data_IF_669997730239
#
_entry.id   IF_669997730239
#
_cell.length_a   1.000
_cell.length_b   1.000
_cell.length_c   1.000
_cell.angle_alpha   90.00
_cell.angle_beta   90.00
_cell.angle_gamma   90.00
#
_symmetry.space_group_name_H-M   'P 1'
#
loop_
_entity.id
_entity.type
_entity.pdbx_description
1 polymer ?
#
# COMPACT_ATOMS: atom_id res chain seq x y z
N UNK A 1 4.90 13.85 -11.71
CA UNK A 1 4.88 13.26 -10.46
C UNK A 1 6.32 12.47 -10.63
N UNK A 2 7.42 11.54 -9.72
CA UNK A 2 7.85 10.39 -9.92
C UNK A 2 8.36 9.79 -8.78
N UNK A 3 8.42 8.59 -8.62
CA UNK A 3 9.42 8.01 -7.44
C UNK A 3 10.69 7.37 -7.52
N UNK A 4 11.05 7.86 -5.99
CA UNK A 4 12.81 7.11 -5.74
C UNK A 4 12.73 6.09 -5.85
N UNK A 5 12.90 4.78 -6.06
CA UNK A 5 13.21 2.93 -5.72
C UNK A 5 14.32 3.08 -5.37
N UNK A 6 14.18 2.05 -4.13
CA UNK A 6 15.76 1.37 -4.04
C UNK A 6 15.87 0.21 -5.41
N UNK A 7 16.81 0.31 -5.33
CA UNK A 7 17.46 -0.86 -7.27
C UNK A 7 17.04 -2.17 -6.92
N UNK A 8 17.13 -2.98 -5.96
CA UNK A 8 16.96 -4.28 -5.48
C UNK A 8 15.27 -4.39 -5.98
N UNK A 9 14.53 -3.62 -6.08
CA UNK A 9 12.71 -3.50 -6.63
C UNK A 9 12.73 -4.27 -7.93
N UNK A 10 13.59 -3.65 -8.71
CA UNK A 10 13.75 -3.92 -10.39
C UNK A 10 14.55 -4.91 -10.45
N UNK A 11 16.20 -4.97 -9.60
CA UNK A 11 16.86 -5.99 -9.79
C UNK A 11 17.50 -6.88 -8.24
N UNK A 12 16.03 -8.07 -8.19
CA UNK A 12 16.65 -8.47 -6.63
C UNK A 12 17.68 -9.76 -6.37
N UNK A 13 18.53 -9.42 -7.85
CA UNK A 13 19.94 -9.81 -7.22
C UNK A 13 21.05 -9.01 -6.66
N UNK A 14 20.19 -7.22 -6.86
CA UNK A 14 21.61 -6.23 -5.56
C UNK A 14 20.89 -7.07 -4.03
N UNK A 15 20.15 -7.68 -3.96
CA UNK A 15 19.91 -8.26 -2.41
C UNK A 15 21.13 -8.93 -2.20
N UNK A 16 21.34 -8.91 -0.90
CA UNK A 16 22.40 -10.36 -0.14
C UNK A 16 22.06 -11.66 -0.58
N UNK A 17 22.84 -12.62 -0.57
CA UNK A 17 22.62 -14.19 -0.92
C UNK A 17 21.18 -14.40 -0.18
N UNK A 18 20.01 -15.09 -0.81
CA UNK A 18 19.01 -16.01 -0.01
C UNK A 18 17.76 -15.27 0.79
N UNK A 19 18.07 -14.00 0.85
CA UNK A 19 17.24 -13.17 1.53
C UNK A 19 15.73 -13.01 0.82
N UNK A 20 15.96 -12.94 -0.77
CA UNK A 20 14.61 -12.21 -1.40
C UNK A 20 13.96 -13.88 -1.17
N UNK A 21 12.59 -13.87 -0.94
CA UNK A 21 11.92 -14.69 -1.13
C UNK A 21 10.50 -14.36 -1.96
N UNK A 22 9.93 -15.66 -2.14
CA UNK A 22 8.87 -15.48 -3.61
C UNK A 22 7.60 -14.00 -3.41
N UNK A 23 7.66 -14.24 -2.11
CA UNK A 23 6.97 -12.73 -1.60
C UNK A 23 7.23 -11.49 -1.64
N UNK A 24 8.70 -11.36 -2.04
CA UNK A 24 9.50 -10.29 -2.61
C UNK A 24 9.22 -10.19 -3.89
N UNK A 25 9.39 -10.88 -4.52
CA UNK A 25 9.39 -11.06 -6.01
C UNK A 25 7.89 -10.50 -6.25
N UNK A 26 6.99 -10.99 -5.48
CA UNK A 26 5.72 -10.39 -5.45
C UNK A 26 5.65 -9.28 -5.75
N UNK A 27 5.78 -8.97 -4.46
CA UNK A 27 5.50 -7.40 -3.93
C UNK A 27 6.18 -6.48 -5.29
N UNK A 28 7.40 -6.46 -5.82
CA UNK A 28 8.28 -5.85 -6.76
C UNK A 28 7.74 -5.69 -7.75
N UNK A 29 7.21 -6.93 -8.82
CA UNK A 29 6.28 -6.98 -9.91
C UNK A 29 5.41 -6.24 -9.58
N UNK A 30 4.28 -6.05 -8.38
CA UNK A 30 2.76 -5.56 -8.24
C UNK A 30 3.45 -3.93 -7.87
N UNK A 31 4.12 -3.56 -7.56
CA UNK A 31 4.82 -2.37 -7.55
C UNK A 31 5.17 -1.82 -8.59
N UNK A 32 6.03 -2.46 -9.59
CA UNK A 32 6.21 -1.90 -10.88
C UNK A 32 5.31 -2.18 -11.75
N UNK A 33 4.31 -2.97 -11.62
CA UNK A 33 3.03 -2.65 -12.46
C UNK A 33 2.01 -1.41 -12.04
N UNK A 34 1.93 -1.45 -11.00
CA UNK A 34 1.37 -0.05 -10.43
C UNK A 34 1.69 1.20 -11.12
N UNK A 35 3.04 1.56 -11.06
CA UNK A 35 3.89 2.40 -11.32
C UNK A 35 3.60 2.68 -13.46
N UNK A 36 3.47 1.06 -13.72
CA UNK A 36 3.56 1.35 -15.27
C UNK A 36 2.06 1.92 -16.01
N UNK A 37 1.24 0.84 -14.94
CA UNK A 37 -0.90 1.01 -15.45
C UNK A 37 -0.88 2.38 -15.46
N UNK A 38 -0.45 3.19 -13.93
CA UNK A 38 -0.97 4.69 -13.77
C UNK A 38 0.22 5.90 -14.53
N UNK A 39 0.78 5.39 -15.31
CA UNK A 39 2.19 6.50 -15.82
C UNK A 39 3.12 6.95 -15.03
N UNK A 40 3.23 6.54 -13.66
CA UNK A 40 4.21 6.96 -12.74
C UNK A 40 5.77 6.99 -12.97
N UNK A 41 6.35 7.93 -13.25
CA UNK A 41 7.59 7.54 -13.22
C UNK A 41 8.82 7.26 -12.24
N UNK A 42 9.39 6.37 -12.54
CA UNK A 42 10.05 5.70 -11.88
C UNK A 42 11.76 5.79 -12.21
N UNK A 43 12.56 6.31 -10.99
CA UNK A 43 13.67 6.46 -10.88
C UNK A 43 14.00 5.32 -9.81
N UNK A 44 15.99 4.85 -10.35
CA UNK A 44 16.38 3.86 -9.31
C UNK A 44 17.31 4.52 -8.55
N UNK A 45 17.35 4.70 -7.52
CA UNK A 45 18.47 4.86 -6.57
C UNK A 45 19.72 3.70 -7.12
N UNK A 46 20.96 3.66 -6.78
CA UNK A 46 22.38 3.39 -6.70
C UNK A 46 21.89 2.41 -5.39
N UNK A 47 22.32 0.92 -5.53
CA UNK A 47 22.78 0.48 -4.50
C UNK A 47 23.64 0.73 -3.73
N UNK A 48 23.92 1.08 -2.14
CA UNK A 48 25.05 1.40 -1.37
C UNK A 48 26.12 0.21 -1.04
N UNK A 49 25.18 -0.63 -0.88
CA UNK A 49 25.85 -2.16 -0.23
C UNK A 49 26.04 -2.88 -1.51
N UNK A 50 25.63 -2.96 -2.58
CA UNK A 50 26.55 -3.16 -4.03
C UNK A 50 27.87 -2.57 -4.33
N UNK A 51 27.69 -1.33 -4.28
CA UNK A 51 29.12 -0.92 -4.51
C UNK A 51 29.89 -1.12 -3.29
N UNK A 52 29.83 -1.27 -2.13
CA UNK A 52 30.55 -1.31 -1.04
C UNK A 52 31.12 -2.30 -0.54
N UNK A 53 30.31 -3.48 -0.96
CA UNK A 53 30.94 -5.10 -0.75
C UNK A 53 30.67 -6.07 -1.88
N UNK A 54 29.96 -5.39 -3.00
CA UNK A 54 29.95 -6.49 -4.09
C UNK A 54 28.59 -6.83 -4.26
N UNK A 55 27.92 -7.50 -5.49
CA UNK A 55 26.78 -8.00 -5.53
C UNK A 55 26.56 -9.78 -4.86
N UNK A 56 27.80 -10.17 -4.94
CA UNK A 56 27.44 -11.65 -3.83
C UNK A 56 28.50 -11.41 -2.59
N UNK A 57 26.79 -10.85 -1.95
CA UNK A 57 27.26 -10.90 -0.18
C UNK A 57 26.52 -11.88 0.45
N UNK A 58 27.09 -12.27 1.56
CA UNK A 58 26.47 -12.30 2.47
C UNK A 58 25.60 -11.75 3.24
N UNK A 59 24.19 -11.94 3.92
CA UNK A 59 23.34 -11.07 4.82
C UNK A 59 24.02 -10.64 5.98
N UNK A 60 24.12 -9.37 6.20
CA UNK A 60 24.83 -8.81 7.43
C UNK A 60 23.90 -7.57 7.94
N UNK A 61 24.16 -7.21 9.48
CA UNK A 61 23.87 -6.13 10.12
C UNK A 61 24.74 -4.61 9.95
N UNK A 62 24.37 -3.55 9.59
CA UNK A 62 24.57 -2.47 9.85
C UNK A 62 26.69 -2.50 10.03
N UNK A 63 26.65 -2.94 11.60
CA UNK A 63 27.21 -2.61 12.25
C UNK A 63 28.22 -3.55 12.19
N UNK A 64 28.37 -4.79 11.75
CA UNK A 64 28.94 -5.90 11.58
C UNK A 64 29.53 -5.89 9.93
N UNK A 65 29.31 -5.37 8.84
CA UNK A 65 29.82 -5.44 7.77
C UNK A 65 30.01 -3.32 7.09
N UNK A 66 28.85 -2.40 7.61
CA UNK A 66 28.85 -1.35 6.88
C UNK A 66 29.11 0.10 7.86
N UNK A 67 29.36 -0.46 9.34
CA UNK A 67 30.05 0.85 10.45
C UNK A 67 31.69 0.95 10.08
N UNK A 68 31.79 1.42 8.83
CA UNK A 68 33.46 2.11 8.42
C UNK A 68 33.27 3.39 8.02
N UNK A 69 34.45 4.47 8.21
CA UNK A 69 34.21 5.69 7.48
C UNK A 69 34.61 5.43 5.94
N UNK A 70 34.83 4.52 5.41
CA UNK A 70 34.95 4.61 4.26
C UNK A 70 33.31 4.46 3.23
N UNK A 71 32.71 3.10 4.12
CA UNK A 71 31.25 3.17 3.55
C UNK A 71 30.27 4.78 3.89
N UNK A 72 30.55 5.18 4.63
CA UNK A 72 30.08 6.65 5.31
C UNK A 72 30.43 7.71 4.17
N UNK A 73 31.57 7.89 3.72
CA UNK A 73 32.07 8.52 2.54
C UNK A 73 31.50 8.25 1.28
N UNK A 74 31.43 7.04 1.09
CA UNK A 74 30.56 7.01 0.30
C UNK A 74 28.87 7.13 -0.20
N UNK A 75 28.33 6.89 1.52
CA UNK A 75 27.19 7.63 1.16
C UNK A 75 26.96 9.23 1.40
N UNK A 76 27.89 9.80 1.84
CA UNK A 76 27.98 11.38 1.65
C UNK A 76 28.03 11.79 0.22
N UNK A 77 28.54 11.09 -0.53
CA UNK A 77 28.64 11.32 -1.98
C UNK A 77 27.08 11.00 -2.85
N UNK A 78 27.30 9.41 -2.49
CA UNK A 78 25.72 9.36 -2.93
C UNK A 78 24.64 10.24 -2.44
N UNK A 79 25.11 10.77 -1.63
CA UNK A 79 23.57 11.97 -0.91
C UNK A 79 23.81 13.03 -1.66
N UNK A 80 25.25 13.58 -2.03
CA UNK A 80 25.46 14.52 -2.54
C UNK A 80 24.54 14.45 -4.44
N UNK A 81 25.39 13.81 -4.91
CA UNK A 81 24.74 12.95 -6.04
C UNK A 81 23.22 13.43 -6.56
N UNK A 82 22.60 12.52 -5.61
CA UNK A 82 21.42 12.56 -5.56
C UNK A 82 20.47 13.76 -5.09
N UNK A 83 21.18 14.05 -4.37
CA UNK A 83 20.22 16.05 -4.25
C UNK A 83 20.18 16.37 -5.06
N UNK A 84 21.83 16.64 -5.69
CA UNK A 84 21.82 17.54 -7.28
C UNK A 84 20.68 17.11 -8.43
N UNK A 85 20.39 15.45 -8.56
CA UNK A 85 19.67 15.26 -9.24
C UNK A 85 18.13 15.19 -8.91
N UNK A 86 18.01 15.70 -7.80
CA UNK A 86 16.51 16.04 -7.04
C UNK A 86 16.50 18.01 -7.73
N UNK A 87 17.31 18.14 -7.36
CA UNK A 87 17.04 20.09 -7.58
C UNK A 87 17.18 20.29 -8.72
N UNK A 88 17.68 19.42 -9.73
CA UNK A 88 17.54 19.40 -11.59
C UNK A 88 16.00 19.41 -11.49
N UNK A 89 15.33 17.95 -11.36
CA UNK A 89 14.55 17.11 -11.32
C UNK A 89 13.10 17.56 -10.68
N UNK A 90 13.29 18.35 -9.30
CA UNK A 90 12.00 18.51 -8.43
C UNK A 90 12.23 17.65 -7.66
N UNK A 91 11.75 18.20 -6.48
CA UNK A 91 11.20 16.52 -5.39
C UNK A 91 10.25 15.75 -5.62
N UNK A 92 11.28 14.35 -5.70
CA UNK A 92 10.35 13.39 -5.84
C UNK A 92 8.79 13.02 -4.89
N UNK A 93 8.04 12.70 -4.73
CA UNK A 93 6.79 12.18 -4.38
C UNK A 93 7.31 11.65 -2.95
N UNK A 94 7.79 10.53 -2.98
CA UNK A 94 8.31 9.33 -1.85
C UNK A 94 9.34 8.45 -2.43
N UNK A 95 10.25 7.82 -1.70
CA UNK A 95 11.13 6.40 -1.28
C UNK A 95 10.26 5.81 -1.55
N UNK A 96 10.48 4.62 -2.47
CA UNK A 96 10.32 3.13 -1.97
C UNK A 96 11.19 2.27 -1.69
N UNK A 97 11.34 2.09 -0.68
CA UNK A 97 12.67 1.18 0.40
C UNK A 97 12.21 -0.48 0.58
N UNK A 98 13.03 -0.88 1.12
CA UNK A 98 13.06 -2.13 1.41
C UNK A 98 12.92 -2.79 3.16
N UNK A 99 11.76 -2.46 3.63
CA UNK A 99 12.10 -2.94 5.29
C UNK A 99 13.14 -3.94 5.19
N UNK A 100 13.73 -4.13 6.67
CA UNK A 100 14.73 -4.67 7.45
C UNK A 100 15.90 -4.82 6.52
N UNK A 101 16.35 -3.96 5.71
CA UNK A 101 17.51 -3.64 4.88
C UNK A 101 18.14 -2.36 5.65
N UNK A 102 19.75 -2.82 6.20
CA UNK A 102 20.31 -1.84 6.91
C UNK A 102 20.85 -0.29 6.34
N UNK A 103 20.46 -0.34 5.13
CA UNK A 103 20.55 1.04 4.27
C UNK A 103 18.98 1.44 4.07
N UNK A 104 18.27 0.48 3.45
CA UNK A 104 16.72 1.11 2.39
C UNK A 104 15.98 0.66 3.42
N UNK A 105 15.62 0.19 4.60
CA UNK A 105 14.83 0.00 5.30
C UNK A 105 13.72 1.72 5.63
N UNK A 106 12.56 1.56 5.73
CA UNK A 106 11.52 2.52 5.78
C UNK A 106 11.38 2.48 7.25
N UNK A 107 10.38 1.34 7.68
CA UNK A 107 9.95 1.17 9.04
C UNK A 107 11.06 0.86 10.16
N UNK A 108 11.68 -0.39 9.65
CA UNK A 108 12.92 -0.85 10.21
C UNK A 108 13.74 -1.21 9.52
N UNK A 109 15.30 -1.63 10.20
CA UNK A 109 15.87 -1.71 9.45
C UNK A 109 16.86 -2.92 10.54
N UNK A 110 17.45 -3.69 9.98
CA UNK A 110 19.10 -4.73 10.84
C UNK A 110 20.27 -3.86 10.70
N UNK A 111 20.28 -3.01 12.07
CA UNK A 111 21.52 -2.25 12.81
C UNK A 111 22.22 -2.99 13.03
N UNK A 112 21.85 -3.77 14.45
CA UNK A 112 22.61 -4.38 14.84
C UNK A 112 22.21 -5.97 15.06
N UNK A 113 23.25 -7.22 15.57
CA UNK A 113 22.75 -8.48 15.47
C UNK A 113 21.75 -8.63 16.51
N UNK A 114 21.40 -7.70 17.26
CA UNK A 114 20.75 -7.84 18.55
C UNK A 114 19.13 -7.57 18.12
N UNK A 115 18.59 -7.21 16.91
CA UNK A 115 17.25 -7.14 16.31
C UNK A 115 17.25 -6.44 15.53
N UNK A 116 15.98 -6.26 15.07
CA UNK A 116 15.33 -5.20 14.00
C UNK A 116 14.89 -3.64 14.66
N UNK A 117 15.83 -2.85 14.69
CA UNK A 117 15.62 -1.41 15.06
C UNK A 117 14.15 -0.89 13.84
N UNK A 118 13.48 0.11 14.83
CA UNK A 118 12.60 0.79 14.06
C UNK A 118 13.25 2.69 13.70
N UNK A 119 12.68 2.71 12.26
CA UNK A 119 12.80 3.73 11.86
C UNK A 119 13.95 3.47 10.51
N UNK A 120 14.39 4.77 9.48
CA UNK A 120 15.16 4.03 8.06
C UNK A 120 16.40 3.58 8.32
N UNK A 121 16.68 2.95 7.35
CA UNK A 121 17.75 2.58 7.41
C UNK A 121 18.87 3.15 6.91
N UNK A 122 20.35 3.60 7.87
CA UNK A 122 21.26 4.62 7.25
C UNK A 122 21.40 5.14 5.99
N UNK A 123 21.01 4.81 5.34
CA UNK A 123 21.19 5.95 3.47
C UNK A 123 20.14 5.98 3.47
N UNK A 124 18.65 5.62 3.46
CA UNK A 124 17.16 6.63 3.44
C UNK A 124 16.98 7.26 4.93
N UNK A 125 17.89 7.42 5.62
CA UNK A 125 18.24 8.51 6.86
C UNK A 125 18.75 9.66 6.03
N UNK A 126 19.42 9.67 5.00
CA UNK A 126 19.94 10.79 4.69
C UNK A 126 18.95 11.81 3.72
N UNK A 127 17.94 11.38 3.86
CA UNK A 127 16.60 12.20 2.94
C UNK A 127 15.61 12.40 3.97
N UNK A 128 15.53 12.84 4.99
CA UNK A 128 14.41 12.58 5.89
C UNK A 128 12.99 13.69 5.34
N UNK A 129 13.26 14.60 4.79
CA UNK A 129 12.93 15.46 4.04
C UNK A 129 11.79 15.05 2.88
N UNK A 130 11.84 13.90 2.58
CA UNK A 130 11.47 13.08 1.30
C UNK A 130 10.31 11.86 1.81
N UNK A 131 9.01 11.93 1.76
CA UNK A 131 8.19 10.77 2.65
C UNK A 131 8.82 9.62 2.18
N UNK A 132 8.45 8.55 2.92
CA UNK A 132 9.08 7.15 2.28
C UNK A 132 8.33 5.79 2.46
N UNK A 133 8.10 4.85 1.91
CA UNK A 133 6.84 3.84 1.98
C UNK A 133 7.95 2.47 1.60
N UNK A 134 7.11 1.52 2.33
CA UNK A 134 7.95 0.38 2.27
C UNK A 134 7.22 -0.38 1.35
N UNK A 135 8.02 -1.12 0.27
CA UNK A 135 7.59 -1.61 -1.14
C UNK A 135 6.43 -2.69 -0.49
N UNK A 136 6.17 -3.30 0.29
CA UNK A 136 4.63 -3.95 0.64
C UNK A 136 3.88 -3.10 0.75
N UNK A 137 3.27 -1.85 1.36
CA UNK A 137 2.56 -0.83 1.06
C UNK A 137 2.24 -0.32 0.03
N UNK A 138 3.26 -0.17 -0.89
CA UNK A 138 2.97 0.60 -2.54
C UNK A 138 2.42 -0.74 -3.23
N UNK A 139 2.61 -1.96 -2.72
CA UNK A 139 2.29 -3.55 -3.32
C UNK A 139 0.69 -3.68 -3.52
N UNK A 140 0.24 -2.86 -2.11
CA UNK A 140 -0.78 -3.21 -1.92
C UNK A 140 -2.26 -1.97 -2.41
N UNK A 141 -2.44 -2.31 -3.64
CA UNK A 141 -3.05 -1.53 -4.95
C UNK A 141 -4.61 -2.10 -5.14
N UNK A 142 -5.09 -3.34 -5.10
CA UNK A 142 -6.33 -3.76 -5.29
C UNK A 142 -7.11 -3.09 -3.87
N UNK A 143 -8.16 -2.95 -4.76
CA UNK A 143 -9.51 -2.28 -3.46
C UNK A 143 -11.00 -2.95 -3.90
N UNK A 144 -11.47 -3.37 -2.82
CA UNK A 144 -12.69 -3.99 -3.25
C UNK A 144 -13.21 -2.82 -2.06
N UNK A 145 -14.73 -2.14 -2.98
CA UNK A 145 -15.22 -1.30 -2.49
C UNK A 145 -16.54 -1.88 -1.87
N UNK A 146 -17.33 -2.54 -0.62
CA UNK A 146 -18.15 -2.77 -0.30
C UNK A 146 -18.76 -1.32 0.07
N UNK A 147 -20.11 -1.62 -0.16
CA UNK A 147 -21.43 -0.67 0.45
C UNK A 147 -22.86 -1.04 -0.32
N UNK A 148 -23.40 -0.22 0.22
CA UNK A 148 -24.98 -0.42 0.07
C UNK A 148 -25.40 0.22 -1.80
N UNK A 149 -26.23 -0.66 -2.13
CA UNK A 149 -25.93 -0.32 -3.72
C UNK A 149 -27.99 -0.07 -4.20
N UNK A 150 -28.55 0.27 -3.18
CA UNK A 150 -30.21 -0.22 -3.66
C UNK A 150 -30.89 1.22 -3.99
N UNK A 151 -30.29 2.56 -3.13
CA UNK A 151 -30.55 3.53 -3.77
C UNK A 151 -29.63 4.45 -5.00
N UNK A 152 -30.38 5.11 -5.75
CA UNK A 152 -29.41 6.43 -6.15
C UNK A 152 -28.57 7.07 -5.59
N UNK A 153 -28.79 7.86 -4.34
CA UNK A 153 -27.78 7.85 -3.49
C UNK A 153 -26.68 7.55 -2.77
N UNK A 154 -27.04 6.30 -2.83
CA UNK A 154 -25.57 5.06 -2.34
C UNK A 154 -24.72 4.53 -3.44
N UNK A 155 -25.19 4.48 -5.01
CA UNK A 155 -24.95 4.66 -5.70
C UNK A 155 -23.90 5.44 -6.50
N UNK A 156 -24.51 6.82 -6.28
CA UNK A 156 -23.80 8.26 -6.77
C UNK A 156 -22.26 7.88 -5.82
N UNK A 157 -22.82 7.91 -4.41
CA UNK A 157 -21.63 7.85 -3.52
C UNK A 157 -20.64 6.88 -3.76
N UNK A 158 -21.00 5.47 -3.79
CA UNK A 158 -20.04 4.59 -4.47
C UNK A 158 -19.15 5.15 -5.34
N UNK A 159 -19.65 6.07 -6.67
CA UNK A 159 -18.88 5.78 -7.70
C UNK A 159 -18.14 7.10 -7.64
N UNK A 160 -18.73 8.17 -6.62
CA UNK A 160 -17.82 8.86 -6.17
C UNK A 160 -16.42 8.42 -5.52
N UNK A 161 -16.52 7.87 -4.90
CA UNK A 161 -15.84 6.87 -4.17
C UNK A 161 -14.41 6.33 -4.50
N UNK A 162 -15.00 5.23 -5.34
CA UNK A 162 -14.16 4.72 -6.46
C UNK A 162 -13.32 5.57 -7.28
N UNK A 163 -13.50 6.73 -8.21
CA UNK A 163 -13.26 7.78 -8.66
C UNK A 163 -12.00 8.41 -8.02
N UNK A 164 -12.65 8.92 -6.80
CA UNK A 164 -11.75 9.38 -5.68
C UNK A 164 -10.39 8.12 -5.05
N UNK A 165 -10.48 6.92 -5.30
CA UNK A 165 -9.93 5.97 -4.81
C UNK A 165 -8.61 5.64 -6.08
N UNK A 166 -9.43 5.88 -7.18
CA UNK A 166 -8.79 5.43 -8.60
C UNK A 166 -8.10 6.80 -8.76
N UNK A 167 -7.74 8.02 -8.71
CA UNK A 167 -7.49 9.42 -8.48
C UNK A 167 -5.90 8.72 -7.77
N UNK A 168 -5.46 7.81 -6.80
CA UNK A 168 -4.41 7.87 -6.11
C UNK A 168 -3.75 6.47 -6.56
N UNK A 169 -4.48 5.86 -7.71
CA UNK A 169 -3.33 4.58 -8.73
C UNK A 169 -3.93 3.69 -8.29
N UNK A 170 -5.49 3.53 -7.39
CA UNK A 170 -5.73 2.32 -6.91
C UNK A 170 -7.02 1.39 -8.16
N UNK A 171 -6.54 0.29 -8.08
CA UNK A 171 -7.04 -0.76 -8.69
C UNK A 171 -8.77 -0.90 -8.37
N UNK A 172 -9.97 -0.73 -8.93
CA UNK A 172 -11.18 -0.39 -7.48
C UNK A 172 -11.76 -1.75 -8.17
N UNK A 173 -11.86 -2.40 -7.36
CA UNK A 173 -13.36 -3.42 -7.67
C UNK A 173 -14.52 -2.93 -7.21
N UNK A 174 -15.68 -2.01 -7.70
CA UNK A 174 -17.12 -1.66 -7.24
C UNK A 174 -17.76 -2.81 -7.71
N UNK A 175 -19.27 -3.33 -7.17
CA UNK A 175 -19.91 -4.61 -7.78
C UNK A 175 -20.70 -4.00 -8.65
N UNK A 176 -21.37 -2.38 -8.34
CA UNK A 176 -22.53 -2.35 -8.98
C UNK A 176 -21.71 -1.73 -10.34
N UNK A 177 -20.41 -1.62 -10.80
CA UNK A 177 -19.93 -0.90 -12.59
C UNK A 177 -20.00 -2.46 -13.05
N UNK A 178 -19.81 -3.47 -12.29
CA UNK A 178 -19.90 -4.73 -13.17
C UNK A 178 -20.80 -5.15 -13.97
N UNK A 179 -22.32 -4.58 -13.37
CA UNK A 179 -23.41 -4.79 -14.53
C UNK A 179 -24.23 -6.36 -14.03
N UNK A 180 -25.46 -6.11 -13.75
CA UNK A 180 -26.68 -7.44 -14.79
C UNK A 180 -26.24 -7.56 -16.33
N UNK A 181 -25.10 -7.99 -16.44
CA UNK A 181 -24.91 -8.88 -17.94
C UNK A 181 -25.08 -10.55 -18.08
N UNK A 182 -26.20 -10.63 -16.62
CA UNK A 182 -26.75 -11.54 -17.08
C UNK A 182 -28.55 -11.81 -18.01
N UNK A 183 -28.78 -12.15 -19.18
CA UNK A 183 -29.58 -13.01 -19.38
C UNK A 183 -30.67 -14.25 -18.68
N UNK A 184 -29.56 -13.85 -17.77
CA UNK A 184 -30.28 -15.10 -16.56
C UNK A 184 -31.14 -14.32 -15.65
N UNK A 185 -32.14 -15.07 -15.33
CA UNK A 185 -33.13 -14.30 -14.42
C UNK A 185 -33.13 -15.40 -13.43
N UNK A 186 -32.63 -15.39 -12.17
CA UNK A 186 -33.47 -16.34 -11.02
C UNK A 186 -31.96 -16.71 -10.20
N UNK A 187 -31.86 -17.99 -9.67
CA UNK A 187 -30.75 -18.37 -8.50
C UNK A 187 -29.64 -18.21 -9.28
N UNK A 188 -29.57 -19.01 -10.38
CA UNK A 188 -28.16 -19.33 -11.35
C UNK A 188 -27.70 -17.27 -11.25
N UNK A 189 -27.92 -16.76 -11.58
CA UNK A 189 -27.90 -15.40 -11.70
C UNK A 189 -27.10 -14.71 -10.33
N UNK A 190 -27.76 -15.38 -9.09
CA UNK A 190 -27.44 -14.83 -7.88
C UNK A 190 -25.96 -15.69 -7.24
N UNK A 191 -25.97 -16.67 -7.69
CA UNK A 191 -24.61 -17.48 -7.63
C UNK A 191 -23.58 -16.78 -8.52
N UNK A 192 -23.80 -16.19 -9.49
CA UNK A 192 -23.00 -15.84 -10.40
C UNK A 192 -22.47 -14.46 -9.93
N UNK A 193 -23.41 -13.75 -9.40
CA UNK A 193 -23.28 -12.61 -8.43
C UNK A 193 -22.10 -12.81 -7.38
N UNK A 194 -22.83 -13.75 -6.15
CA UNK A 194 -22.31 -14.06 -5.77
C UNK A 194 -20.72 -14.81 -5.73
N UNK A 195 -20.53 -15.43 -6.68
CA UNK A 195 -19.16 -16.13 -7.01
C UNK A 195 -17.98 -14.97 -7.54
N UNK A 196 -18.64 -14.09 -8.13
CA UNK A 196 -17.47 -12.95 -8.81
C UNK A 196 -17.39 -12.18 -7.66
N UNK A 197 -17.95 -11.71 -6.66
CA UNK A 197 -17.72 -11.17 -5.41
C UNK A 197 -16.89 -11.30 -4.75
N UNK A 198 -17.18 -12.71 -4.42
CA UNK A 198 -16.10 -13.71 -3.23
C UNK A 198 -14.96 -14.23 -3.79
N UNK A 199 -14.94 -14.27 -5.63
CA UNK A 199 -13.24 -14.17 -6.24
C UNK A 199 -12.61 -12.36 -6.11
N UNK A 200 -13.70 -11.15 -5.92
CA UNK A 200 -12.74 -10.46 -6.50
C UNK A 200 -12.52 -9.66 -4.47
N UNK A 201 -13.25 -10.25 -3.78
CA UNK A 201 -12.69 -10.35 -2.32
C UNK A 201 -11.70 -10.41 -1.94
N UNK A 202 -11.29 -11.94 -2.26
CA UNK A 202 -10.74 -13.03 -1.96
C UNK A 202 -9.08 -12.68 -2.82
N UNK A 203 -9.00 -11.73 -3.77
CA UNK A 203 -7.87 -11.05 -4.66
C UNK A 203 -7.58 -9.93 -4.21
N UNK A 204 -8.72 -9.01 -3.37
CA UNK A 204 -7.89 -7.89 -2.57
C UNK A 204 -6.79 -7.60 -2.24
N UNK A 205 -6.45 -6.54 -1.91
CA UNK A 205 -4.95 -5.91 -0.83
C UNK A 205 -6.04 -5.47 0.34
N UNK A 206 -7.39 -4.75 0.01
CA UNK A 206 -7.64 -3.27 1.09
C UNK A 206 -9.44 -3.92 0.89
N UNK A 207 -10.19 -3.86 1.88
CA UNK A 207 -11.33 -3.46 1.53
C UNK A 207 -11.56 -1.83 2.41
N UNK A 208 -12.58 -1.20 1.04
CA UNK A 208 -12.95 0.00 1.66
C UNK A 208 -14.23 -0.11 1.85
N UNK A 209 -15.21 -0.01 3.02
CA UNK A 209 -16.35 -0.46 3.28
C UNK A 209 -17.21 0.94 3.64
N UNK A 210 -18.30 1.40 2.89
CA UNK A 210 -19.29 2.42 3.18
C UNK A 210 -20.24 1.78 4.51
N UNK A 211 -19.91 2.44 5.34
CA UNK A 211 -20.88 1.76 7.19
C UNK A 211 -22.21 3.08 7.01
N UNK A 212 -22.69 3.66 6.15
CA UNK A 212 -23.26 4.87 6.79
C UNK A 212 -24.80 4.61 7.23
N UNK A 213 -25.49 4.82 7.73
CA UNK A 213 -26.92 4.62 8.31
C UNK A 213 -27.26 4.34 9.64
N UNK A 214 -28.35 3.97 9.81
CA UNK A 214 -28.71 3.72 11.28
C UNK A 214 -27.91 2.22 11.42
N UNK A 215 -28.06 1.43 10.43
CA UNK A 215 -27.14 -0.17 10.62
C UNK A 215 -26.34 -0.04 9.46
N UNK A 216 -25.39 -1.05 9.57
CA UNK A 216 -24.66 -1.10 8.20
C UNK A 216 -25.31 -2.37 7.72
N UNK A 217 -25.53 -1.74 6.14
CA UNK A 217 -25.84 -2.72 5.06
C UNK A 217 -25.21 -4.27 5.62
N UNK A 218 -26.60 -5.46 5.67
CA UNK A 218 -26.19 -6.81 6.00
C UNK A 218 -24.87 -7.69 4.89
N UNK A 219 -24.90 -6.98 3.61
CA UNK A 219 -24.01 -7.31 2.67
C UNK A 219 -22.51 -7.16 3.17
N UNK A 220 -22.58 -5.40 3.04
CA UNK A 220 -21.26 -4.96 3.89
C UNK A 220 -20.60 -5.42 4.54
N UNK A 221 -21.52 -5.68 5.96
CA UNK A 221 -20.97 -6.24 7.03
C UNK A 221 -20.64 -7.61 7.31
N UNK A 222 -20.77 -8.95 6.34
CA UNK A 222 -20.12 -10.08 5.73
C UNK A 222 -18.96 -9.64 4.92
N UNK A 223 -19.17 -8.74 3.88
CA UNK A 223 -17.95 -9.00 3.39
C UNK A 223 -16.74 -8.01 4.32
N UNK A 224 -17.19 -7.14 4.90
CA UNK A 224 -15.99 -6.82 6.38
C UNK A 224 -15.09 -7.69 6.82
N UNK A 225 -16.73 -8.80 7.36
CA UNK A 225 -16.67 -9.92 8.39
C UNK A 225 -15.26 -11.12 7.71
N UNK A 226 -15.78 -11.09 6.58
CA UNK A 226 -14.83 -12.00 5.76
C UNK A 226 -13.45 -11.26 5.42
N UNK A 227 -13.35 -10.30 4.94
CA UNK A 227 -11.57 -9.28 4.91
C UNK A 227 -11.44 -9.94 6.26
N UNK A 228 -12.09 -9.29 7.35
CA UNK A 228 -11.04 -9.44 8.17
C UNK A 228 -10.71 -10.87 8.99
N UNK A 229 -11.92 -11.94 8.60
CA UNK A 229 -11.17 -13.14 8.97
C UNK A 229 -9.74 -13.75 7.71
N UNK A 230 -9.68 -13.38 7.25
CA UNK A 230 -8.95 -13.20 6.12
C UNK A 230 -6.98 -12.59 6.54
N UNK A 231 -7.65 -11.90 7.40
CA UNK A 231 -6.23 -10.83 7.62
C UNK A 231 -6.42 -9.61 6.45
N UNK A 232 -6.91 -9.75 6.00
CA UNK A 232 -7.28 -8.29 4.83
C UNK A 232 -7.62 -7.23 5.54
N UNK A 233 -6.93 -5.94 5.47
CA UNK A 233 -6.89 -4.25 5.84
C UNK A 233 -8.67 -4.05 5.29
N UNK A 234 -9.09 -3.83 6.40
CA UNK A 234 -10.72 -3.00 6.31
C UNK A 234 -10.57 -1.89 6.64
N UNK A 235 -11.18 -0.40 6.15
CA UNK A 235 -11.02 1.15 6.03
C UNK A 235 -12.39 1.30 5.89
N UNK A 236 -13.02 1.46 7.27
CA UNK A 236 -14.63 1.86 7.32
C UNK A 236 -14.70 3.10 6.74
N UNK A 237 -15.84 3.78 5.93
CA UNK A 237 -16.15 5.07 5.70
C UNK A 237 -17.31 5.16 6.34
N UNK A 238 -17.55 6.11 7.25
CA UNK A 238 -18.65 6.50 8.04
C UNK A 238 -18.67 8.18 7.82
N UNK A 239 -19.87 8.94 6.81
CA UNK A 239 -19.85 10.41 7.23
C UNK A 239 -21.36 10.81 7.33
N UNK A 240 -22.22 9.72 7.92
CA UNK A 240 -23.74 9.64 8.99
C UNK A 240 -22.64 9.84 10.64
N UNK A 241 -23.34 11.40 10.82
CA UNK A 241 -23.08 11.47 12.24
C UNK A 241 -23.80 11.22 13.67
N UNK A 242 -24.72 10.35 12.86
CA UNK A 242 -25.57 9.69 14.09
C UNK A 242 -25.10 8.74 14.79
N UNK A 243 -25.28 8.58 16.25
CA UNK A 243 -24.82 7.41 16.90
C UNK A 243 -25.89 6.28 17.14
N UNK A 244 -25.53 5.46 17.14
CA UNK A 244 -25.96 3.84 17.17
C UNK A 244 -26.44 3.82 19.01
N UNK A 245 -25.69 4.24 19.84
CA UNK A 245 -25.25 3.99 21.41
C UNK A 245 -24.74 5.18 22.11
N UNK A 246 -24.88 5.05 23.14
CA UNK A 246 -24.57 6.31 24.26
C UNK A 246 -23.02 6.83 23.88
N UNK A 247 -22.26 5.83 23.14
CA UNK A 247 -20.95 5.82 22.77
C UNK A 247 -20.55 5.13 21.17
N UNK A 248 -21.41 4.40 20.73
CA UNK A 248 -21.45 3.81 19.91
C UNK A 248 -21.55 4.33 18.24
N UNK A 249 -20.54 4.77 17.01
CA UNK A 249 -21.08 5.42 16.03
C UNK A 249 -21.06 4.52 15.20
N UNK A 250 -21.17 3.22 15.26
CA UNK A 250 -21.47 2.04 14.44
C UNK A 250 -21.75 0.87 15.50
N UNK A 251 -22.04 -0.57 15.05
CA UNK A 251 -21.94 -1.65 15.59
C UNK A 251 -20.54 -2.35 16.08
N UNK A 252 -20.26 -2.33 17.45
CA UNK A 252 -18.97 -2.94 17.84
C UNK A 252 -17.83 -3.67 17.09
N UNK A 253 -18.71 -4.68 16.59
CA UNK A 253 -18.08 -6.00 15.28
C UNK A 253 -17.46 -5.28 14.61
N UNK A 254 -18.25 -3.91 13.66
CA UNK A 254 -17.70 -3.52 12.58
C UNK A 254 -16.20 -2.33 13.01
N UNK A 255 -16.96 -1.71 14.24
CA UNK A 255 -15.99 -0.50 14.49
C UNK A 255 -14.49 -1.07 14.90
N UNK A 256 -14.22 -2.47 15.48
CA UNK A 256 -13.26 -2.86 16.17
C UNK A 256 -12.54 -4.27 14.82
N UNK A 257 -13.13 -3.87 14.09
CA UNK A 257 -12.69 -5.03 12.87
C UNK A 257 -12.21 -3.90 11.84
N UNK A 258 -12.21 -2.61 11.90
CA UNK A 258 -11.71 -1.79 10.79
C UNK A 258 -11.23 -0.34 11.47
N UNK A 259 -10.43 0.10 10.33
CA UNK A 259 -9.67 1.48 10.68
C UNK A 259 -11.22 2.62 10.48
N UNK A 260 -12.15 2.92 11.32
CA UNK A 260 -13.03 4.22 10.68
C UNK A 260 -12.60 5.61 10.26
N UNK A 261 -13.13 5.78 9.57
CA UNK A 261 -12.63 7.00 8.61
C UNK A 261 -14.13 7.90 8.62
N UNK A 262 -14.03 9.57 8.51
CA UNK A 262 -15.49 10.04 9.09
C UNK A 262 -15.36 11.03 7.87
N UNK A 263 -14.75 11.19 6.41
CA UNK A 263 -14.32 11.98 5.38
C UNK A 263 -13.32 11.19 4.82
N UNK A 264 -13.30 11.78 3.30
CA UNK A 264 -12.48 11.31 2.42
C UNK A 264 -10.90 11.59 2.63
N UNK A 265 -10.38 12.95 3.57
CA UNK A 265 -9.41 12.86 3.95
C UNK A 265 -8.51 11.95 4.82
N UNK A 266 -9.45 11.52 5.50
CA UNK A 266 -9.44 10.76 7.02
C UNK A 266 -8.52 9.22 6.21
N UNK A 267 -9.74 9.36 5.33
CA UNK A 267 -9.64 8.11 4.32
C UNK A 267 -8.32 7.63 3.30
N UNK A 268 -7.77 8.91 3.00
CA UNK A 268 -6.53 8.93 2.20
C UNK A 268 -5.55 8.66 2.84
N UNK A 269 -5.49 9.43 4.31
CA UNK A 269 -4.53 9.06 5.10
C UNK A 269 -4.50 7.50 6.02
N UNK A 270 -5.44 7.23 6.02
CA UNK A 270 -5.68 5.06 6.28
C UNK A 270 -4.78 4.87 5.52
N UNK A 271 -4.80 5.13 3.88
CA UNK A 271 -4.16 4.43 2.78
C UNK A 271 -2.83 4.16 3.08
N UNK A 272 -2.46 2.68 2.64
CA UNK A 272 -1.34 2.29 3.03
C UNK A 272 0.14 3.23 1.72
N UNK A 273 -0.61 3.65 0.61
CA UNK A 273 0.00 4.58 -0.22
C UNK A 273 -0.64 5.12 -1.15
N UNK A 274 -1.14 6.26 -1.13
CA UNK A 274 -1.83 6.91 -2.03
C UNK A 274 -0.98 7.98 -2.64
N UNK A 275 -1.05 7.39 -4.20
CA UNK A 275 0.04 7.82 -5.11
C UNK A 275 -0.99 8.87 -6.52
N UNK A 276 -0.89 9.94 -6.09
CA UNK A 276 -1.77 11.09 -6.53
C UNK A 276 -1.59 10.84 -8.42
N UNK A 277 -2.44 10.43 -9.26
CA UNK A 277 -2.33 10.53 -10.99
C UNK A 277 -3.45 11.37 -11.38
N UNK A 278 -3.04 12.65 -12.38
CA UNK A 278 -4.02 13.20 -12.91
C UNK A 278 -4.84 12.27 -14.15
#
# INVERSE_FOLDING_TARGET
>A
MYLLFCPCIREPGLRASGITTERDILAFDQVLSRCRSYGIDMRFLPCPETLYLGADRSPATFSERLDTPDFRHLLDQMEREIRSTIADLGVPYAIVGVDSSPTCGVNKNWRSPTGRETGRGVFLDRFPDIPAYDVYAVAMSRIYLAGPLFSEAERTWNIRLAQYLRSYAYDVYLPQEIGDSSASRGMDAHLEIFSRNLSALENTDIVVAVIDGADADSGTSWEMGYAYAKGVPVIAVRTDFRMVGAIEHVNLMLEQSAVVTHNLEELREALPCPLPVS
#
